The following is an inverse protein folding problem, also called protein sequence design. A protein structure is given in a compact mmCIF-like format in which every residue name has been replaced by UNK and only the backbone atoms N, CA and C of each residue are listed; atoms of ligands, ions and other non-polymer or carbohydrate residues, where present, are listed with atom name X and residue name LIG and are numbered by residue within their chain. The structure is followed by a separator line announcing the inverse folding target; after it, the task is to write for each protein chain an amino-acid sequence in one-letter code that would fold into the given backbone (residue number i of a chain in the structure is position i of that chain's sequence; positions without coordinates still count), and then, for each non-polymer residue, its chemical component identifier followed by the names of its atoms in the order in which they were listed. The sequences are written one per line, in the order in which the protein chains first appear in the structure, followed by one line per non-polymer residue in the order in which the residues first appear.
data_IF_619279209946
#
_entry.id   IF_619279209946
#
_cell.length_a   1.000
_cell.length_b   1.000
_cell.length_c   1.000
_cell.angle_alpha   90.00
_cell.angle_beta   90.00
_cell.angle_gamma   90.00
#
_symmetry.space_group_name_H-M   'P 1'
#
loop_
_entity.id
_entity.type
_entity.pdbx_description
1 polymer ?
#
# COMPACT_ATOMS: atom_id res chain seq x y z
N UNK A 1 -72.98 28.05 -104.08
CA UNK A 1 -73.15 27.21 -103.37
C UNK A 1 -72.01 26.61 -102.82
N UNK A 2 -70.87 26.39 -104.02
CA UNK A 2 -69.60 26.37 -103.39
C UNK A 2 -68.69 27.35 -102.70
N UNK A 3 -68.45 28.45 -103.05
CA UNK A 3 -68.09 29.19 -102.16
C UNK A 3 -68.33 29.36 -100.27
N UNK A 4 -69.66 29.04 -100.13
CA UNK A 4 -70.57 28.84 -98.84
C UNK A 4 -70.09 27.87 -98.01
N UNK A 5 -69.87 26.76 -99.36
CA UNK A 5 -69.12 25.01 -98.77
C UNK A 5 -67.53 25.73 -97.88
N UNK A 6 -66.94 26.40 -98.51
CA UNK A 6 -65.38 26.40 -98.58
C UNK A 6 -65.63 27.90 -97.04
N UNK A 7 -66.16 28.82 -97.05
CA UNK A 7 -66.51 29.31 -95.96
C UNK A 7 -66.73 28.38 -94.59
N UNK A 8 -67.72 27.68 -94.62
CA UNK A 8 -68.27 26.85 -93.53
C UNK A 8 -67.00 25.84 -93.18
N UNK A 9 -66.21 25.03 -93.91
CA UNK A 9 -65.22 24.51 -93.50
C UNK A 9 -63.72 25.22 -93.25
N UNK A 10 -63.93 26.91 -93.45
CA UNK A 10 -62.83 27.49 -92.86
C UNK A 10 -63.30 28.13 -91.32
N UNK A 11 -64.37 28.03 -91.40
CA UNK A 11 -65.17 28.12 -89.79
C UNK A 11 -64.74 26.70 -88.75
N UNK A 12 -65.14 25.81 -89.50
CA UNK A 12 -65.29 24.61 -89.09
C UNK A 12 -63.21 24.70 -88.46
N UNK A 13 -62.72 24.63 -89.38
CA UNK A 13 -60.86 24.54 -89.20
C UNK A 13 -60.73 25.89 -88.05
N UNK A 14 -61.24 26.70 -88.23
CA UNK A 14 -60.53 28.11 -87.42
C UNK A 14 -61.23 27.53 -85.90
N UNK A 15 -62.47 27.36 -85.81
CA UNK A 15 -63.02 26.53 -84.53
C UNK A 15 -61.74 25.58 -83.80
N UNK A 16 -61.45 24.71 -84.94
CA UNK A 16 -61.15 23.26 -84.22
C UNK A 16 -59.50 23.98 -83.69
N UNK A 17 -58.75 24.91 -84.88
CA UNK A 17 -57.61 25.59 -84.18
C UNK A 17 -57.68 26.11 -82.75
N UNK A 18 -58.46 26.99 -82.38
CA UNK A 18 -58.82 27.65 -81.08
C UNK A 18 -59.42 26.33 -80.17
N UNK A 19 -59.31 25.45 -80.36
CA UNK A 19 -60.30 24.23 -79.59
C UNK A 19 -58.63 23.61 -79.08
N UNK A 20 -57.60 23.51 -79.88
CA UNK A 20 -56.74 23.25 -79.75
C UNK A 20 -55.55 23.62 -79.01
N UNK A 21 -55.87 25.07 -78.98
CA UNK A 21 -54.87 26.29 -78.29
C UNK A 21 -55.52 25.82 -77.09
N UNK A 22 -56.68 26.32 -76.96
CA UNK A 22 -57.64 26.39 -75.61
C UNK A 22 -57.24 24.99 -74.25
N UNK A 23 -57.33 23.83 -75.32
CA UNK A 23 -56.84 22.67 -74.61
C UNK A 23 -55.10 22.82 -74.42
N UNK A 24 -54.45 22.86 -74.87
CA UNK A 24 -52.86 23.12 -75.30
C UNK A 24 -52.33 24.18 -73.69
N UNK A 25 -53.55 25.24 -73.96
CA UNK A 25 -53.22 26.25 -72.37
C UNK A 25 -53.78 25.63 -71.37
N UNK A 26 -54.66 25.03 -71.39
CA UNK A 26 -55.43 24.49 -70.36
C UNK A 26 -53.97 23.38 -69.60
N UNK A 27 -53.68 22.27 -70.75
CA UNK A 27 -53.00 21.00 -70.21
C UNK A 27 -51.40 21.94 -69.57
N UNK A 28 -50.92 22.93 -70.28
CA UNK A 28 -50.00 23.49 -69.76
C UNK A 28 -49.85 24.55 -68.09
N UNK A 29 -51.49 24.79 -68.29
CA UNK A 29 -51.75 25.28 -66.78
C UNK A 29 -51.26 24.34 -65.88
N UNK A 30 -52.15 23.22 -66.38
CA UNK A 30 -52.36 21.91 -65.33
C UNK A 30 -51.01 21.49 -64.89
N UNK A 31 -50.53 21.62 -65.63
CA UNK A 31 -48.61 21.03 -65.04
C UNK A 31 -47.90 21.83 -64.65
N UNK A 32 -47.79 23.17 -64.57
CA UNK A 32 -47.49 24.06 -63.99
C UNK A 32 -47.84 23.84 -62.35
N UNK A 33 -49.38 23.73 -62.50
CA UNK A 33 -50.02 23.69 -60.75
C UNK A 33 -49.41 22.24 -60.15
N UNK A 34 -49.13 21.02 -61.16
CA UNK A 34 -48.67 19.78 -60.54
C UNK A 34 -47.25 20.11 -60.08
N UNK A 35 -46.44 20.57 -60.68
CA UNK A 35 -45.24 20.93 -60.34
C UNK A 35 -45.08 22.06 -58.71
N UNK A 36 -45.71 23.02 -59.06
CA UNK A 36 -46.10 23.67 -57.93
C UNK A 36 -46.43 22.74 -56.89
N UNK A 37 -47.38 21.69 -57.05
CA UNK A 37 -47.83 21.25 -55.62
C UNK A 37 -46.67 20.52 -55.31
N UNK A 38 -46.04 19.73 -56.38
CA UNK A 38 -44.93 18.76 -56.32
C UNK A 38 -43.53 19.49 -54.99
N UNK A 39 -43.15 20.74 -55.58
CA UNK A 39 -42.26 21.44 -54.76
C UNK A 39 -42.97 22.25 -53.28
N UNK A 40 -43.95 22.49 -53.08
CA UNK A 40 -44.76 22.39 -51.92
C UNK A 40 -44.99 21.29 -50.76
N UNK A 41 -44.99 19.93 -51.96
CA UNK A 41 -45.10 18.70 -50.75
C UNK A 41 -43.56 18.63 -50.25
N UNK A 42 -42.38 18.96 -51.33
CA UNK A 42 -41.28 18.46 -50.83
C UNK A 42 -40.76 19.43 -49.88
N UNK A 43 -41.41 20.64 -50.02
CA UNK A 43 -40.82 21.78 -48.79
C UNK A 43 -41.48 21.30 -47.20
N UNK A 44 -42.62 21.04 -47.74
CA UNK A 44 -43.50 20.35 -46.18
C UNK A 44 -42.57 19.34 -45.92
N UNK A 45 -42.22 18.17 -46.46
CA UNK A 45 -41.34 16.97 -46.14
C UNK A 45 -39.81 17.52 -45.51
N UNK A 46 -39.14 18.44 -45.91
CA UNK A 46 -37.90 19.36 -45.33
C UNK A 46 -38.29 19.80 -44.42
N UNK A 47 -38.93 20.33 -44.15
CA UNK A 47 -39.67 21.43 -42.86
C UNK A 47 -39.80 20.36 -41.78
N UNK A 48 -40.41 19.21 -42.20
CA UNK A 48 -40.73 18.26 -40.98
C UNK A 48 -39.39 17.41 -40.37
N UNK A 49 -38.60 17.00 -41.96
CA UNK A 49 -37.79 16.93 -41.32
C UNK A 49 -36.47 17.27 -40.66
N UNK A 50 -36.45 18.70 -41.10
CA UNK A 50 -35.89 19.87 -40.15
C UNK A 50 -36.40 19.98 -38.89
N UNK A 51 -37.71 20.16 -38.44
CA UNK A 51 -38.05 20.09 -37.73
C UNK A 51 -37.64 19.00 -36.24
N UNK A 52 -37.96 18.08 -36.63
CA UNK A 52 -37.81 16.27 -36.05
C UNK A 52 -36.11 16.11 -35.75
N UNK A 53 -35.58 16.93 -36.56
CA UNK A 53 -34.24 16.92 -36.05
C UNK A 53 -33.24 17.98 -34.98
N UNK A 54 -34.13 19.29 -35.27
CA UNK A 54 -34.62 20.19 -34.15
C UNK A 54 -34.58 19.77 -33.28
N UNK A 55 -35.84 18.80 -32.58
CA UNK A 55 -36.47 18.26 -31.62
C UNK A 55 -35.48 17.46 -30.99
N UNK A 56 -35.27 16.46 -31.98
CA UNK A 56 -34.25 15.29 -31.08
C UNK A 56 -32.90 15.76 -30.65
N UNK A 57 -32.50 16.69 -31.45
CA UNK A 57 -31.32 17.37 -30.83
C UNK A 57 -31.47 18.18 -29.33
N UNK A 58 -32.21 18.64 -29.26
CA UNK A 58 -33.25 19.58 -28.28
C UNK A 58 -33.38 18.37 -26.96
N UNK A 59 -34.11 17.60 -27.59
CA UNK A 59 -34.07 16.29 -26.19
C UNK A 59 -32.96 15.88 -25.75
N UNK A 60 -32.06 15.28 -26.89
CA UNK A 60 -30.72 15.05 -26.25
C UNK A 60 -29.78 16.06 -25.72
N UNK A 61 -29.64 16.96 -25.73
CA UNK A 61 -28.82 18.44 -25.03
C UNK A 61 -29.93 18.39 -23.67
N UNK A 62 -31.20 18.21 -23.64
CA UNK A 62 -31.54 17.72 -21.95
C UNK A 62 -31.50 16.97 -21.46
N UNK A 63 -31.67 15.70 -21.83
CA UNK A 63 -31.04 14.20 -21.72
C UNK A 63 -29.49 14.42 -21.17
N UNK A 64 -28.85 15.05 -22.03
CA UNK A 64 -27.24 15.04 -21.58
C UNK A 64 -27.08 16.23 -20.03
N UNK A 65 -27.79 17.24 -19.94
CA UNK A 65 -27.79 18.09 -19.03
C UNK A 65 -28.36 17.33 -17.82
N UNK A 66 -29.54 16.69 -17.78
CA UNK A 66 -30.24 16.07 -16.71
C UNK A 66 -29.24 14.82 -16.13
N UNK A 67 -28.51 14.28 -16.97
CA UNK A 67 -27.22 12.98 -16.77
C UNK A 67 -26.38 14.13 -15.82
N UNK A 68 -26.17 15.23 -16.42
CA UNK A 68 -24.69 15.47 -15.25
C UNK A 68 -24.72 15.81 -14.29
N UNK A 69 -26.44 16.45 -14.13
CA UNK A 69 -26.61 17.06 -13.21
C UNK A 69 -26.94 15.44 -11.70
N UNK A 70 -27.44 14.30 -12.34
CA UNK A 70 -27.58 13.33 -11.37
C UNK A 70 -26.35 12.37 -11.14
N UNK A 71 -25.41 12.49 -11.75
CA UNK A 71 -24.17 11.89 -12.06
C UNK A 71 -23.05 13.09 -10.78
N UNK A 72 -23.48 14.47 -11.02
CA UNK A 72 -23.00 15.40 -9.62
C UNK A 72 -23.35 14.92 -8.45
N UNK A 73 -24.92 14.85 -8.63
CA UNK A 73 -25.85 14.94 -7.37
C UNK A 73 -25.75 12.64 -6.49
N UNK A 74 -25.28 12.16 -7.44
CA UNK A 74 -24.53 10.98 -6.97
C UNK A 74 -23.44 11.15 -6.67
N UNK A 75 -22.60 11.81 -6.97
CA UNK A 75 -21.20 11.96 -6.75
C UNK A 75 -20.91 12.47 -5.16
N UNK A 76 -21.45 13.70 -5.09
CA UNK A 76 -21.47 13.70 -3.92
C UNK A 76 -22.21 13.27 -3.10
N UNK A 77 -23.11 12.53 -2.99
CA UNK A 77 -23.86 11.36 -2.02
C UNK A 77 -22.66 10.54 -1.43
N UNK A 78 -22.07 9.83 -2.40
CA UNK A 78 -21.29 9.01 -2.25
C UNK A 78 -20.35 9.34 -1.46
N UNK A 79 -19.35 10.57 -2.13
CA UNK A 79 -18.22 11.29 -1.48
C UNK A 79 -18.44 11.38 0.56
N UNK A 80 -19.59 11.67 0.43
CA UNK A 80 -20.16 11.70 2.11
C UNK A 80 -19.97 10.80 2.71
N UNK A 81 -20.81 9.87 1.98
CA UNK A 81 -21.06 8.64 2.69
C UNK A 81 -19.67 7.73 3.12
N UNK A 82 -18.66 7.96 1.47
CA UNK A 82 -17.31 7.46 1.76
C UNK A 82 -16.54 8.27 3.08
N UNK A 83 -16.84 9.27 3.12
CA UNK A 83 -16.17 10.35 4.22
C UNK A 83 -16.32 9.78 5.60
N UNK A 84 -17.92 9.22 5.74
CA UNK A 84 -18.39 8.67 7.53
C UNK A 84 -17.98 7.19 7.27
N UNK A 85 -17.52 6.72 6.71
CA UNK A 85 -17.15 4.96 6.87
C UNK A 85 -15.78 5.18 6.63
N UNK A 86 -14.70 6.24 6.20
CA UNK A 86 -13.55 5.94 6.06
C UNK A 86 -13.01 6.81 7.56
N UNK A 87 -13.93 8.09 8.17
CA UNK A 87 -13.80 7.89 9.46
C UNK A 87 -14.13 7.24 10.93
N UNK A 88 -15.01 6.59 10.44
CA UNK A 88 -15.59 5.35 11.25
C UNK A 88 -14.03 4.29 11.13
N UNK A 89 -13.87 3.95 9.90
CA UNK A 89 -12.77 2.85 10.07
C UNK A 89 -11.17 3.58 10.70
N UNK A 90 -10.88 4.76 10.68
CA UNK A 90 -10.26 5.39 11.18
C UNK A 90 -10.15 4.98 12.38
N UNK A 91 -10.95 5.43 13.28
CA UNK A 91 -11.58 5.13 15.32
C UNK A 91 -11.22 4.08 15.37
N UNK A 92 -11.89 3.08 14.21
CA UNK A 92 -12.07 1.25 14.94
C UNK A 92 -10.02 0.45 15.06
N UNK A 93 -9.89 1.54 13.63
CA UNK A 93 -8.03 0.95 13.30
C UNK A 93 -6.74 1.89 14.35
N UNK A 94 -7.45 2.76 14.84
CA UNK A 94 -6.93 3.51 16.09
C UNK A 94 -6.89 3.23 17.79
N UNK A 95 -8.17 2.53 17.33
CA UNK A 95 -8.39 1.74 19.05
C UNK A 95 -7.50 0.54 18.97
N UNK A 96 -7.48 0.01 17.59
CA UNK A 96 -7.12 -1.72 17.81
C UNK A 96 -5.52 -1.43 17.24
N UNK A 97 -4.99 -0.29 17.35
CA UNK A 97 -3.32 0.05 17.68
C UNK A 97 -3.18 0.29 19.21
N UNK A 98 -4.01 0.94 19.37
CA UNK A 98 -4.02 1.47 20.75
C UNK A 98 -3.96 0.10 21.91
N UNK A 99 -5.33 -0.40 21.73
CA UNK A 99 -5.23 -1.78 22.53
C UNK A 99 -3.64 -2.84 22.40
N UNK A 100 -3.43 -2.84 21.04
CA UNK A 100 -2.44 -3.66 21.04
C UNK A 100 -1.12 -2.96 21.05
N UNK A 101 -0.86 -1.32 21.54
CA UNK A 101 0.33 -0.80 21.87
C UNK A 101 0.49 -0.88 23.14
N UNK A 102 -0.58 -0.78 24.02
CA UNK A 102 -0.94 -0.98 25.36
C UNK A 102 -0.46 -2.50 25.89
N UNK A 103 -0.73 -3.29 25.09
CA UNK A 103 -0.66 -5.27 25.44
C UNK A 103 0.83 -5.12 25.46
N UNK A 104 1.40 -4.75 24.39
CA UNK A 104 2.85 -4.70 23.91
C UNK A 104 3.81 -4.18 24.92
N UNK A 105 3.13 -3.18 25.47
CA UNK A 105 3.91 -2.16 26.39
C UNK A 105 4.00 -2.84 27.85
N UNK A 106 2.85 -2.69 28.25
CA UNK A 106 2.71 -3.56 29.56
C UNK A 106 3.41 -4.31 29.78
N UNK A 107 3.99 -5.87 28.74
CA UNK A 107 4.65 -7.01 28.41
C UNK A 107 5.91 -6.49 28.69
N UNK A 108 6.16 -5.62 28.13
CA UNK A 108 7.76 -5.20 27.77
C UNK A 108 8.10 -4.20 29.30
N UNK A 109 7.63 -3.37 29.80
CA UNK A 109 7.91 -3.31 31.38
C UNK A 109 7.85 -4.27 32.38
N UNK A 110 6.65 -5.15 32.43
CA UNK A 110 6.71 -5.56 33.27
C UNK A 110 7.93 -7.00 33.05
N UNK A 111 8.23 -7.20 31.76
CA UNK A 111 9.78 -8.06 31.53
C UNK A 111 11.00 -7.29 32.29
N UNK A 112 11.37 -6.04 31.55
CA UNK A 112 12.42 -5.26 32.65
C UNK A 112 11.89 -4.60 33.88
N UNK A 113 10.91 -4.88 34.49
CA UNK A 113 10.84 -4.28 36.05
C UNK A 113 11.15 -5.93 36.76
N UNK A 114 10.50 -6.74 36.17
CA UNK A 114 10.51 -8.43 36.58
C UNK A 114 12.15 -9.13 36.38
N UNK A 115 13.02 -8.20 35.75
CA UNK A 115 14.40 -8.55 35.41
C UNK A 115 14.97 -7.79 36.68
N UNK A 116 15.07 -6.54 36.93
CA UNK A 116 15.68 -5.89 38.16
C UNK A 116 15.02 -6.17 39.40
N UNK A 117 14.08 -7.02 39.52
CA UNK A 117 13.46 -7.16 41.04
C UNK A 117 14.24 -8.68 41.04
N UNK A 118 14.63 -9.16 40.25
CA UNK A 118 14.74 -11.27 40.53
C UNK A 118 15.60 -10.99 41.58
N UNK A 119 16.51 -10.85 41.69
CA UNK A 119 17.47 -11.04 42.74
C UNK A 119 17.13 -10.87 44.07
N UNK A 120 16.01 -9.99 44.38
CA UNK A 120 15.36 -9.53 45.62
C UNK A 120 14.32 -11.08 45.64
N UNK A 121 13.77 -11.33 44.69
CA UNK A 121 12.41 -12.54 44.70
C UNK A 121 13.61 -13.53 44.89
N UNK A 122 14.39 -14.18 44.51
CA UNK A 122 15.57 -15.10 44.74
C UNK A 122 16.16 -15.52 45.85
N UNK A 123 16.67 -13.59 46.87
CA UNK A 123 16.68 -14.28 48.20
C UNK A 123 15.00 -14.38 48.65
N UNK A 124 14.26 -13.81 48.45
CA UNK A 124 13.15 -14.32 49.62
C UNK A 124 12.46 -15.80 48.92
N UNK A 125 12.64 -16.52 47.99
CA UNK A 125 12.58 -17.52 47.49
C UNK A 125 13.26 -19.15 47.57
N UNK A 126 14.24 -18.54 47.48
CA UNK A 126 15.83 -19.94 47.16
C UNK A 126 16.98 -19.46 48.50
N UNK A 127 16.50 -18.17 49.71
CA UNK A 127 17.39 -18.00 50.36
C UNK A 127 19.17 -17.38 50.26
N UNK A 128 19.08 -17.25 48.78
CA UNK A 128 20.51 -16.62 48.31
C UNK A 128 20.73 -15.01 48.41
N UNK A 129 21.56 -15.12 48.67
CA UNK A 129 21.86 -13.44 49.35
C UNK A 129 21.68 -12.09 48.03
N UNK A 130 21.14 -10.91 47.56
CA UNK A 130 21.54 -10.73 46.50
C UNK A 130 22.94 -9.96 46.01
N UNK A 131 23.94 -10.00 47.33
CA UNK A 131 25.33 -9.85 46.79
C UNK A 131 25.93 -10.95 46.49
N UNK A 132 25.13 -12.30 46.75
CA UNK A 132 25.73 -13.07 45.56
C UNK A 132 24.80 -13.21 44.10
N UNK A 133 24.43 -12.56 43.72
CA UNK A 133 23.45 -12.49 42.54
C UNK A 133 24.95 -11.52 41.57
N UNK A 134 25.29 -11.90 40.36
CA UNK A 134 25.99 -11.13 39.18
C UNK A 134 24.67 -10.99 38.03
N UNK A 135 24.37 -10.05 37.52
CA UNK A 135 24.29 -10.08 36.04
C UNK A 135 25.04 -10.45 34.89
N UNK A 136 24.45 -11.30 33.95
CA UNK A 136 24.88 -11.42 32.81
C UNK A 136 24.26 -11.24 31.80
N UNK A 137 23.04 -10.87 31.58
CA UNK A 137 22.12 -11.09 30.21
C UNK A 137 22.14 -12.05 29.02
N UNK A 138 21.10 -11.56 28.29
CA UNK A 138 21.09 -12.93 27.38
C UNK A 138 22.39 -14.02 27.19
N UNK A 139 21.55 -14.94 27.18
CA UNK A 139 20.28 -15.90 27.06
C UNK A 139 19.99 -16.48 28.44
N UNK A 140 21.04 -15.97 29.61
CA UNK A 140 20.80 -16.71 31.29
C UNK A 140 21.19 -14.96 31.85
N UNK A 141 19.67 -14.53 32.60
CA UNK A 141 19.56 -12.97 32.92
C UNK A 141 20.90 -13.15 34.03
N UNK A 142 20.84 -14.19 35.09
CA UNK A 142 22.02 -13.91 36.19
C UNK A 142 22.64 -15.58 36.29
N UNK A 143 23.79 -14.86 37.48
CA UNK A 143 24.24 -16.10 37.81
C UNK A 143 24.44 -15.80 39.60
N UNK A 144 24.12 -16.82 40.30
CA UNK A 144 24.43 -16.68 41.61
C UNK A 144 25.53 -17.64 42.64
N UNK A 145 26.19 -17.13 43.55
CA UNK A 145 27.42 -17.74 43.75
C UNK A 145 27.11 -18.06 45.64
N UNK A 146 26.07 -18.77 45.70
CA UNK A 146 25.11 -19.07 47.17
C UNK A 146 26.26 -19.25 48.14
N UNK A 147 26.63 -18.71 48.97
CA UNK A 147 27.45 -18.68 50.14
C UNK A 147 28.49 -18.29 50.35
N UNK A 148 29.02 -17.43 49.09
CA UNK A 148 30.20 -16.43 48.59
C UNK A 148 30.30 -15.17 49.51
N UNK A 149 29.41 -14.26 49.89
CA UNK A 149 29.56 -13.41 50.48
C UNK A 149 29.31 -13.83 52.39
N UNK A 150 28.82 -15.42 52.75
CA UNK A 150 28.72 -15.40 54.31
C UNK A 150 29.87 -16.41 54.31
N UNK A 151 30.82 -16.18 53.21
CA UNK A 151 32.38 -17.20 53.24
C UNK A 151 31.92 -18.61 53.62
N UNK A 152 30.74 -19.36 53.48
CA UNK A 152 30.43 -20.89 53.25
C UNK A 152 30.89 -21.28 52.48
N UNK A 153 32.60 -21.42 52.40
CA UNK A 153 33.15 -22.02 50.66
C UNK A 153 33.03 -23.44 50.60
N UNK A 154 32.83 -24.23 51.47
CA UNK A 154 32.71 -25.17 51.57
C UNK A 154 31.57 -25.95 51.12
N UNK A 155 30.21 -25.52 51.49
CA UNK A 155 28.52 -25.60 50.67
C UNK A 155 28.39 -24.17 49.45
N UNK A 156 29.49 -24.08 48.69
CA UNK A 156 29.52 -23.18 47.93
C UNK A 156 28.90 -23.46 46.79
N UNK A 157 27.69 -22.84 46.14
CA UNK A 157 26.64 -23.37 45.25
C UNK A 157 26.34 -22.28 44.04
N UNK A 158 26.33 -22.77 42.61
CA UNK A 158 26.74 -21.91 41.80
C UNK A 158 24.61 -22.10 40.55
N UNK A 159 24.15 -21.25 40.98
CA UNK A 159 23.33 -21.50 40.18
C UNK A 159 22.86 -19.72 38.62
N UNK A 160 22.63 -20.89 38.18
CA UNK A 160 21.88 -20.06 36.37
C UNK A 160 20.45 -19.89 36.74
N UNK A 161 20.69 -18.45 36.10
CA UNK A 161 19.01 -17.34 36.73
C UNK A 161 18.61 -17.09 35.40
N UNK A 162 17.38 -17.76 34.93
CA UNK A 162 16.81 -17.00 34.13
C UNK A 162 15.14 -16.53 34.60
N UNK A 163 14.85 -15.19 34.58
CA UNK A 163 13.56 -14.61 34.86
C UNK A 163 12.82 -14.90 33.90
N UNK A 164 11.84 -15.51 34.27
CA UNK A 164 10.21 -15.23 33.45
C UNK A 164 9.38 -14.32 34.48
N UNK A 165 8.71 -13.39 33.22
CA UNK A 165 7.71 -12.35 33.48
C UNK A 165 6.48 -12.96 33.54
N UNK A 166 6.15 -13.69 31.67
CA UNK A 166 4.42 -14.26 31.47
C UNK A 166 4.33 -15.53 32.06
N UNK A 167 2.42 -15.48 32.63
CA UNK A 167 2.26 -16.57 32.40
C UNK A 167 2.47 -17.38 31.32
N UNK A 168 2.26 -17.20 30.19
CA UNK A 168 2.72 -17.60 28.87
C UNK A 168 4.23 -18.40 29.37
N UNK A 169 4.27 -19.73 29.84
CA UNK A 169 5.07 -20.12 29.03
C UNK A 169 5.92 -20.28 27.49
N UNK A 170 6.48 -19.20 27.36
CA UNK A 170 7.24 -18.93 26.19
C UNK A 170 8.29 -19.98 26.58
N UNK A 171 8.29 -20.88 25.73
CA UNK A 171 9.72 -21.90 26.02
C UNK A 171 10.80 -21.03 26.01
N UNK A 172 11.67 -21.83 26.53
CA UNK A 172 13.07 -20.74 27.15
C UNK A 172 13.30 -21.11 25.62
N UNK A 173 14.11 -19.75 24.99
CA UNK A 173 14.52 -19.28 23.76
C UNK A 173 15.51 -20.71 23.29
N UNK A 174 15.96 -21.10 22.46
CA UNK A 174 16.41 -22.30 21.91
C UNK A 174 17.81 -22.89 22.30
N UNK A 175 18.49 -21.11 22.40
CA UNK A 175 19.74 -20.52 23.73
C UNK A 175 19.49 -21.18 24.99
N UNK A 176 18.57 -20.45 25.74
CA UNK A 176 18.59 -20.48 26.84
C UNK A 176 18.23 -21.80 27.18
N UNK A 177 16.98 -23.18 26.58
CA UNK A 177 17.47 -24.22 26.73
C UNK A 177 18.04 -25.19 26.36
N UNK A 178 19.25 -24.58 25.62
CA UNK A 178 20.55 -25.60 25.39
C UNK A 178 21.38 -25.13 26.24
N UNK A 179 21.38 -24.19 27.18
CA UNK A 179 22.59 -23.64 28.27
C UNK A 179 21.58 -24.53 29.52
N UNK A 180 20.37 -24.79 29.47
CA UNK A 180 20.16 -25.43 30.65
C UNK A 180 20.18 -26.95 31.00
N UNK A 181 20.04 -27.86 29.51
CA UNK A 181 20.50 -29.01 29.30
C UNK A 181 21.99 -29.29 29.81
N UNK A 182 22.79 -28.39 29.40
CA UNK A 182 24.58 -28.60 29.30
C UNK A 182 24.43 -28.08 31.30
N UNK A 183 24.01 -27.19 31.80
CA UNK A 183 24.08 -27.33 33.41
C UNK A 183 23.70 -28.50 33.85
N UNK A 184 22.28 -29.16 33.25
CA UNK A 184 21.46 -30.02 34.09
C UNK A 184 22.46 -31.21 33.57
N UNK A 185 22.65 -31.51 32.94
CA UNK A 185 23.61 -32.35 32.25
C UNK A 185 25.19 -32.55 32.90
N UNK A 186 25.60 -31.53 33.40
CA UNK A 186 27.14 -30.72 34.35
C UNK A 186 28.15 -30.69 33.58
N UNK A 187 27.81 -30.05 32.05
CA UNK A 187 28.66 -30.06 31.27
C UNK A 187 29.05 -28.48 31.19
N UNK A 188 29.52 -28.11 32.76
CA UNK A 188 30.03 -26.91 33.50
C UNK A 188 31.61 -26.97 33.65
N UNK A 189 32.38 -25.89 32.87
CA UNK A 189 33.95 -26.26 33.07
C UNK A 189 34.53 -24.72 33.52
N UNK A 190 35.62 -24.96 34.52
CA UNK A 190 36.58 -24.09 34.49
C UNK A 190 36.97 -24.01 33.61
N UNK A 191 37.66 -22.67 32.96
CA UNK A 191 38.92 -22.07 32.34
C UNK A 191 39.26 -21.07 32.98
N UNK A 192 40.94 -21.18 32.97
CA UNK A 192 41.65 -20.00 33.70
C UNK A 192 42.42 -19.57 32.16
N UNK A 193 42.53 -18.52 31.74
CA UNK A 193 43.19 -18.03 31.04
C UNK A 193 44.07 -16.95 31.57
N UNK A 194 45.11 -16.86 31.36
CA UNK A 194 46.46 -16.11 31.53
C UNK A 194 46.64 -15.02 30.77
N UNK A 195 46.40 -14.00 30.61
CA UNK A 195 46.52 -12.63 29.44
C UNK A 195 47.67 -12.25 29.58
N UNK A 196 48.75 -12.67 30.54
CA UNK A 196 49.64 -11.87 31.02
C UNK A 196 50.73 -11.12 29.53
N UNK A 197 51.34 -12.67 29.00
CA UNK A 197 51.94 -12.44 27.98
C UNK A 197 51.17 -11.77 26.70
N UNK A 198 49.78 -11.79 26.76
CA UNK A 198 49.16 -11.10 25.47
C UNK A 198 48.78 -9.71 25.70
N UNK A 199 48.67 -9.23 26.99
CA UNK A 199 48.69 -8.20 27.48
C UNK A 199 49.96 -7.42 27.21
N UNK A 200 51.39 -8.16 27.54
CA UNK A 200 52.71 -7.21 27.18
C UNK A 200 53.19 -7.38 26.14
N UNK A 201 52.39 -7.97 25.44
CA UNK A 201 52.37 -8.09 23.58
C UNK A 201 52.08 -6.68 22.97
N UNK A 202 50.93 -6.03 23.80
CA UNK A 202 50.07 -4.83 23.50
C UNK A 202 50.53 -3.72 23.95
N UNK A 203 50.69 -3.91 25.07
CA UNK A 203 51.35 -2.88 25.99
C UNK A 203 52.80 -2.92 25.83
N UNK A 204 53.27 -3.21 25.17
CA UNK A 204 55.10 -3.46 24.08
C UNK A 204 54.53 -2.54 23.31
N UNK A 205 54.41 -1.24 22.54
CA UNK A 205 53.90 -0.93 21.31
C UNK A 205 54.87 -0.57 20.62
N UNK A 206 55.97 0.23 21.31
CA UNK A 206 57.42 0.05 21.19
C UNK A 206 57.94 -0.68 20.81
N UNK A 207 58.27 -1.86 21.28
CA UNK A 207 58.92 -3.37 21.19
C UNK A 207 58.29 -3.82 19.56
N UNK A 208 56.86 -3.81 19.50
CA UNK A 208 55.99 -4.41 19.26
C UNK A 208 56.67 -3.53 16.67
N UNK A 209 56.28 -1.96 17.46
CA UNK A 209 57.17 -1.23 15.96
C UNK A 209 58.53 -1.34 15.68
N UNK A 210 59.24 -1.86 16.88
CA UNK A 210 60.77 -1.45 16.74
C UNK A 210 60.71 -2.91 16.16
N UNK A 211 60.51 -4.12 16.35
CA UNK A 211 60.49 -5.27 15.76
C UNK A 211 59.80 -5.15 13.95
N UNK A 212 58.40 -4.41 14.25
CA UNK A 212 58.01 -4.49 12.87
C UNK A 212 59.04 -3.73 11.65
N UNK A 213 59.47 -2.82 12.29
CA UNK A 213 60.22 -1.80 11.48
C UNK A 213 61.82 -2.50 11.29
N UNK A 214 62.06 -3.23 12.20
CA UNK A 214 63.26 -3.86 11.71
C UNK A 214 63.64 -5.14 10.89
N UNK A 215 61.88 -5.74 10.41
CA UNK A 215 61.68 -6.95 9.66
C UNK A 215 61.61 -6.22 8.35
N UNK A 216 61.37 -5.34 8.09
CA UNK A 216 60.59 -4.01 6.88
C UNK A 216 61.89 -3.60 6.52
N UNK A 217 63.00 -3.66 7.77
CA UNK A 217 64.27 -2.77 7.09
C UNK A 217 65.15 -4.17 6.45
N UNK A 218 65.15 -5.23 7.09
CA UNK A 218 65.75 -6.58 6.69
C UNK A 218 65.13 -6.76 5.23
N UNK A 219 63.99 -6.90 4.98
CA UNK A 219 63.35 -7.07 3.41
C UNK A 219 63.88 -6.41 2.90
N UNK A 220 64.01 -5.21 2.99
CA UNK A 220 64.85 -4.12 1.69
C UNK A 220 66.06 -4.07 1.49
N UNK A 221 66.91 -4.95 2.28
CA UNK A 221 68.21 -4.83 2.34
C UNK A 221 68.47 -6.03 1.36
N UNK A 222 67.77 -7.23 1.45
CA UNK A 222 68.19 -7.57 0.91
C UNK A 222 66.90 -8.16 -0.48
N UNK A 223 66.47 -6.79 -0.89
CA UNK A 223 66.31 -6.83 -2.47
C UNK A 223 67.14 -5.96 -3.19
N UNK A 224 67.96 -5.28 -2.24
CA UNK A 224 69.01 -3.82 -2.79
C UNK A 224 69.90 -5.20 -3.14
N UNK A 225 70.35 -5.95 -2.00
CA UNK A 225 71.38 -7.07 -2.91
C UNK A 225 71.32 -8.12 -3.93
N UNK A 226 69.57 -7.86 -4.24
CA UNK A 226 69.44 -8.89 -5.06
C UNK A 226 69.24 -8.47 -6.42
N UNK A 227 69.34 -6.94 -6.73
CA UNK A 227 68.74 -6.23 -7.45
C UNK A 227 69.98 -5.40 -8.68
#
# INVERSE_FOLDING_TARGET
MEILIFFIFFMIFLSFGIFLLLVFFNEKERRRLEIEKLNLIRRIEELEVSFQQRLNFEIEKYKKQDRKILEEELKEKLRKDYEVMLEDWKREEEKAIIEKTLKDYGSYITKKVGERIAPFYTFYKYNIDPLDIRFIGCPIDYIAFKGLESKDYNNLEVYFISVKTSKNKRFPNEKESAIKKAVEEKKVKWLEVDMTQFLDKILNIEEFEREEIKKLNEENSKIKENG
#
